data_IF_940150120769
#
_entry.id   IF_940150120769
#
_cell.length_a   1.000
_cell.length_b   1.000
_cell.length_c   1.000
_cell.angle_alpha   90.00
_cell.angle_beta   90.00
_cell.angle_gamma   90.00
#
_symmetry.space_group_name_H-M   'P 1'
#
loop_
_entity.id
_entity.type
_entity.pdbx_description
1 polymer ?
#
# COMPACT_ATOMS: atom_id res chain seq x y z
N UNK A 1 18.17 16.07 -18.29
CA UNK A 1 17.85 15.34 -17.13
C UNK A 1 18.43 13.78 -16.97
N UNK A 2 18.93 13.14 -16.39
CA UNK A 2 19.34 11.95 -16.37
C UNK A 2 18.56 10.98 -16.10
N UNK A 3 18.48 9.77 -16.60
CA UNK A 3 17.25 8.76 -16.84
C UNK A 3 17.31 7.86 -15.28
N UNK A 4 18.21 8.12 -14.22
CA UNK A 4 17.86 8.21 -12.44
C UNK A 4 17.15 9.05 -12.35
N UNK A 5 17.28 10.48 -12.47
CA UNK A 5 16.47 11.58 -11.77
C UNK A 5 15.06 11.58 -12.25
N UNK A 6 14.44 11.30 -13.66
CA UNK A 6 13.28 11.29 -14.17
C UNK A 6 12.82 9.75 -13.61
N UNK A 7 13.27 8.96 -13.08
CA UNK A 7 13.18 7.70 -12.60
C UNK A 7 12.39 7.61 -10.96
N UNK A 8 13.71 8.65 -10.31
CA UNK A 8 13.13 8.90 -9.26
C UNK A 8 12.25 9.94 -9.15
N UNK A 9 11.77 11.53 -9.72
CA UNK A 9 10.33 11.97 -9.76
C UNK A 9 9.33 11.30 -10.22
N UNK A 10 9.27 10.40 -11.37
CA UNK A 10 8.08 9.46 -11.22
C UNK A 10 7.75 8.61 -9.81
N UNK A 11 8.46 7.78 -9.06
CA UNK A 11 8.63 7.44 -8.05
C UNK A 11 8.15 8.08 -6.98
N UNK A 12 8.62 9.41 -6.24
CA UNK A 12 7.94 10.77 -5.96
C UNK A 12 6.75 10.81 -5.95
N UNK A 13 5.79 11.18 -7.10
CA UNK A 13 5.08 11.83 -8.02
C UNK A 13 3.95 10.55 -7.33
N UNK A 14 3.95 9.52 -7.62
CA UNK A 14 3.12 8.16 -7.42
C UNK A 14 3.09 8.26 -5.54
N UNK A 15 4.55 8.07 -5.28
CA UNK A 15 4.33 7.95 -3.49
C UNK A 15 3.70 9.07 -2.90
N UNK A 16 3.38 10.50 -3.50
CA UNK A 16 2.86 11.64 -3.42
C UNK A 16 1.26 11.21 -3.20
N UNK A 17 0.54 10.44 -4.38
CA UNK A 17 -0.62 10.26 -4.77
C UNK A 17 -1.04 8.96 -3.64
N UNK A 18 0.02 8.33 -3.44
CA UNK A 18 -0.37 7.16 -2.24
C UNK A 18 -0.34 7.14 -1.15
N UNK A 19 0.26 9.06 -0.41
CA UNK A 19 0.41 9.56 0.62
C UNK A 19 -1.24 9.85 1.10
N UNK A 20 -2.07 10.89 0.15
CA UNK A 20 -2.94 10.29 -0.25
C UNK A 20 -4.84 9.77 -0.39
N UNK A 21 -4.01 8.16 -0.61
CA UNK A 21 -4.76 7.14 -0.20
C UNK A 21 -5.78 7.18 1.32
N UNK A 22 -6.76 7.22 0.72
CA UNK A 22 -7.79 7.32 2.40
C UNK A 22 -7.93 6.43 2.81
N UNK A 23 -6.77 6.33 4.24
CA UNK A 23 -7.05 5.23 5.60
C UNK A 23 -8.14 4.61 5.31
N UNK A 24 -9.08 4.67 5.09
CA UNK A 24 -10.32 3.95 5.10
C UNK A 24 -9.85 2.83 3.63
N UNK A 25 -9.44 3.05 2.26
CA UNK A 25 -9.30 2.24 1.82
C UNK A 25 -8.22 1.15 1.81
N UNK A 26 -7.34 1.61 2.69
CA UNK A 26 -6.05 1.07 2.67
C UNK A 26 -6.71 0.00 4.02
N UNK A 27 -7.12 0.21 5.12
CA UNK A 27 -7.95 -0.93 5.78
C UNK A 27 -8.55 -2.10 4.74
N UNK A 28 -9.55 -1.27 3.86
CA UNK A 28 -10.38 -2.51 3.17
C UNK A 28 -9.83 -2.82 2.80
N UNK A 29 -8.84 -2.68 1.68
CA UNK A 29 -7.47 -3.92 0.99
C UNK A 29 -7.23 -4.80 2.24
N UNK A 30 -6.40 -4.11 3.46
CA UNK A 30 -6.03 -5.11 3.93
C UNK A 30 -6.96 -6.22 4.46
N UNK A 31 -7.60 -5.37 4.68
CA UNK A 31 -8.96 -6.75 5.34
C UNK A 31 -8.95 -7.85 4.16
N UNK A 32 -9.05 -7.27 2.81
CA UNK A 32 -9.88 -8.35 1.80
C UNK A 32 -8.31 -9.59 1.76
N UNK A 33 -7.32 -8.59 1.74
CA UNK A 33 -5.70 -9.62 1.97
C UNK A 33 -6.11 -10.59 3.02
N UNK A 34 -6.57 -10.40 4.15
CA UNK A 34 -6.34 -10.97 5.47
C UNK A 34 -7.62 -12.17 5.14
N UNK A 35 -8.92 -11.47 4.45
CA UNK A 35 -10.02 -12.52 4.13
C UNK A 35 -9.67 -13.57 3.06
N UNK A 36 -8.26 -13.36 2.35
CA UNK A 36 -7.80 -13.96 1.23
C UNK A 36 -8.92 -13.96 -0.35
N UNK A 37 -9.51 -12.19 -0.23
CA UNK A 37 -10.48 -12.39 -1.07
C UNK A 37 -9.94 -11.39 -2.37
N UNK A 38 -8.32 -11.04 -2.04
CA UNK A 38 -7.29 -10.47 -2.99
C UNK A 38 -5.82 -10.85 -2.82
N UNK A 39 -4.91 -10.67 -3.23
CA UNK A 39 -3.61 -11.57 -3.10
C UNK A 39 -2.64 -10.15 -3.32
N UNK A 40 -1.81 -10.04 -2.23
CA UNK A 40 -0.53 -8.40 -2.32
C UNK A 40 0.06 -8.52 -3.95
N UNK A 41 -0.27 -9.19 -4.73
CA UNK A 41 0.51 -8.76 -6.02
C UNK A 41 -0.24 -8.58 -6.99
N UNK A 42 -1.90 -9.15 -6.80
CA UNK A 42 -3.57 -8.40 -7.62
C UNK A 42 -3.51 -6.77 -7.16
N UNK A 43 -3.16 -6.52 -5.69
CA UNK A 43 -2.93 -4.88 -5.52
C UNK A 43 -2.39 -4.45 -5.91
N UNK A 44 -0.68 -4.81 -5.97
CA UNK A 44 0.30 -4.09 -6.36
C UNK A 44 0.08 -3.50 -7.50
N UNK A 45 -0.58 -4.67 -8.78
CA UNK A 45 -0.65 -4.45 -10.09
C UNK A 45 -1.57 -3.42 -10.27
N UNK A 46 -2.71 -3.78 -9.24
CA UNK A 46 -3.65 -2.84 -10.03
C UNK A 46 -3.87 -1.37 -9.02
N UNK A 47 -3.16 -1.26 -7.82
CA UNK A 47 -3.09 0.14 -7.76
C UNK A 47 -1.67 0.61 -7.64
N UNK A 48 -1.13 0.10 -8.49
CA UNK A 48 0.39 0.44 -8.59
C UNK A 48 1.25 0.23 -7.31
N UNK A 49 0.37 -0.39 -6.20
CA UNK A 49 1.82 -0.11 -4.90
C UNK A 49 2.50 -0.67 -4.79
N UNK A 50 3.92 -0.70 -4.41
CA UNK A 50 4.46 -1.71 -4.00
C UNK A 50 4.47 -2.37 -3.32
N UNK A 51 4.61 -3.91 -2.65
CA UNK A 51 4.16 -5.11 -1.87
C UNK A 51 5.29 -4.27 -0.45
N UNK A 52 5.95 -3.52 -0.69
CA UNK A 52 6.72 -3.41 0.74
C UNK A 52 5.40 -2.36 1.84
N UNK A 53 5.33 -1.29 0.82
CA UNK A 53 4.32 -0.84 1.15
C UNK A 53 3.12 -0.96 1.88
N UNK A 54 2.55 -2.42 0.85
CA UNK A 54 1.29 -2.97 1.58
C UNK A 54 1.65 -3.93 2.93
N UNK A 55 2.71 -4.40 3.19
CA UNK A 55 3.18 -5.07 4.44
C UNK A 55 3.32 -4.35 5.44
N UNK A 56 3.73 -2.94 5.03
CA UNK A 56 3.78 -1.98 6.57
C UNK A 56 2.39 -1.92 6.60
N UNK A 57 1.50 -1.71 5.75
CA UNK A 57 -0.11 -1.31 5.95
C UNK A 57 -0.71 -2.82 7.01
N UNK A 58 -0.54 -3.86 6.46
CA UNK A 58 -0.70 -5.14 7.30
C UNK A 58 0.03 -5.06 8.20
N UNK A 59 1.06 -4.72 8.83
CA UNK A 59 1.85 -4.64 10.10
C UNK A 59 1.15 -3.73 11.49
N UNK A 60 1.31 -2.31 10.34
CA UNK A 60 0.18 -1.19 11.10
C UNK A 60 -1.40 -1.72 11.69
N UNK A 61 -2.05 -2.11 10.52
CA UNK A 61 -3.37 -2.64 10.80
C UNK A 61 -3.82 -3.61 11.55
N UNK A 62 -2.65 -4.28 11.29
CA UNK A 62 -2.84 -5.63 12.21
C UNK A 62 -2.44 -5.33 14.22
N UNK A 63 -1.57 -4.85 14.18
CA UNK A 63 -1.33 -4.16 15.64
C UNK A 63 -2.63 -3.56 16.11
N UNK A 64 -2.90 -2.79 15.76
CA UNK A 64 -4.05 -1.80 15.89
C UNK A 64 -4.93 -2.43 16.55
N UNK A 65 -5.39 -4.05 15.64
CA UNK A 65 -6.25 -5.08 16.11
C UNK A 65 -5.96 -5.99 17.65
N UNK A 66 -4.69 -5.50 18.16
CA UNK A 66 -4.24 -6.91 19.02
C UNK A 66 -4.84 -5.86 20.96
N UNK A 67 -5.55 -4.13 20.04
CA UNK A 67 -5.47 -3.55 21.38
C UNK A 67 -6.84 -3.82 22.47
N UNK A 68 -7.49 -4.74 21.40
CA UNK A 68 -9.19 -4.56 21.81
C UNK A 68 -9.55 -6.51 21.86
N UNK A 69 -8.36 -7.12 22.85
CA UNK A 69 -8.78 -8.76 22.88
C UNK A 69 -8.20 -8.74 24.35
#
# INVERSE_FOLDING_TARGET
MNKKEKLQQLREESSRQLRRFNEPLKRQIVMDIETKVTTIAEVSREYSVTRNSIYKWIDSYSKSRKINS
#
